data_IF_366916785023
#
_entry.id   IF_366916785023
#
_cell.length_a   1.000
_cell.length_b   1.000
_cell.length_c   1.000
_cell.angle_alpha   90.00
_cell.angle_beta   90.00
_cell.angle_gamma   90.00
#
_symmetry.space_group_name_H-M   'P 1'
#
loop_
_entity.id
_entity.type
_entity.pdbx_description
1 polymer ?
#
# COMPACT_ATOMS: atom_id res chain seq x y z
N UNK A 1 16.71 1.42 14.45
CA UNK A 1 16.39 2.18 13.42
C UNK A 1 14.90 1.96 12.62
N UNK A 2 13.96 2.21 12.20
CA UNK A 2 12.71 1.21 11.75
C UNK A 2 12.45 2.77 10.54
N UNK A 3 12.76 1.79 9.26
CA UNK A 3 12.23 2.10 7.76
C UNK A 3 11.04 1.64 7.81
N UNK A 4 9.77 2.60 7.37
CA UNK A 4 8.66 2.81 7.07
C UNK A 4 8.09 2.82 5.24
N UNK A 5 7.88 2.18 4.74
CA UNK A 5 7.79 2.19 3.37
C UNK A 5 5.76 1.95 3.14
N UNK A 6 5.55 3.35 3.22
CA UNK A 6 3.94 3.39 3.24
C UNK A 6 3.36 2.99 2.32
N UNK A 7 2.61 2.15 2.05
CA UNK A 7 1.61 1.65 0.56
C UNK A 7 2.76 1.02 -0.33
N UNK A 8 3.26 0.19 0.60
CA UNK A 8 4.88 -0.41 -0.57
C UNK A 8 4.21 -1.37 -1.35
N UNK A 9 2.84 -2.05 -1.79
CA UNK A 9 3.25 -2.36 -3.02
C UNK A 9 2.69 -2.04 -4.17
N UNK A 10 1.88 -0.19 -3.87
CA UNK A 10 1.70 0.16 -4.95
C UNK A 10 3.08 1.16 -5.20
N UNK A 11 4.45 1.13 -4.45
CA UNK A 11 5.48 2.03 -4.44
C UNK A 11 5.95 1.16 -5.47
N UNK A 12 6.53 -0.41 -5.18
CA UNK A 12 6.73 -1.46 -5.52
C UNK A 12 6.19 -1.36 -7.23
N UNK A 13 4.91 -1.40 -7.69
CA UNK A 13 4.56 -0.95 -9.04
C UNK A 13 4.96 0.22 -9.84
N UNK A 14 4.90 1.25 -8.70
CA UNK A 14 5.66 2.13 -9.54
C UNK A 14 6.66 2.19 -10.01
N UNK A 15 7.56 1.54 -9.16
CA UNK A 15 9.20 1.58 -9.51
C UNK A 15 9.21 0.73 -10.96
N UNK A 16 8.55 -0.65 -10.84
CA UNK A 16 8.29 -1.56 -12.10
C UNK A 16 7.93 -0.87 -13.56
N UNK A 17 6.60 0.26 -13.33
CA UNK A 17 5.55 0.11 -14.22
C UNK A 17 5.39 2.32 -13.72
N UNK A 18 6.61 3.14 -14.51
CA UNK A 18 6.62 4.30 -13.69
C UNK A 18 5.56 4.89 -14.81
N UNK A 19 5.06 4.37 -15.73
CA UNK A 19 4.01 4.97 -16.73
C UNK A 19 2.51 4.78 -15.65
N UNK A 20 2.20 4.31 -14.98
CA UNK A 20 1.27 4.44 -13.99
C UNK A 20 1.08 5.47 -12.87
N UNK A 21 2.49 6.31 -12.53
CA UNK A 21 2.39 7.32 -11.93
C UNK A 21 1.24 8.30 -12.04
N UNK A 22 0.60 8.57 -13.79
CA UNK A 22 -0.60 9.68 -13.71
C UNK A 22 -1.73 9.10 -13.35
N UNK A 23 -1.70 7.63 -13.02
CA UNK A 23 -3.15 6.88 -12.74
C UNK A 23 -3.66 6.54 -11.48
N UNK A 24 -4.90 6.66 -10.57
CA UNK A 24 -5.07 6.24 -9.64
C UNK A 24 -4.52 4.67 -9.64
N UNK A 25 -3.32 4.12 -8.70
CA UNK A 25 -3.43 2.67 -9.27
C UNK A 25 -4.37 2.07 -7.47
N UNK A 26 -4.78 0.52 -7.72
CA UNK A 26 -5.36 -0.27 -6.49
C UNK A 26 -4.97 -1.10 -6.32
N UNK A 27 -4.29 -1.97 -5.77
CA UNK A 27 -4.28 -3.38 -5.10
C UNK A 27 -5.22 -3.82 -4.40
N UNK A 28 -5.52 -4.80 -5.35
CA UNK A 28 -7.23 -5.41 -4.29
C UNK A 28 -6.82 -7.35 -4.09
N UNK A 29 -7.37 -7.35 -3.08
CA UNK A 29 -7.59 -8.88 -2.83
C UNK A 29 -9.19 -9.27 -3.16
N UNK A 30 -9.33 -10.74 -3.01
CA UNK A 30 -10.15 -10.75 -3.33
C UNK A 30 -10.77 -11.80 -1.64
N UNK A 31 -12.13 -11.00 -1.27
CA UNK A 31 -12.02 -11.53 0.45
C UNK A 31 -13.06 -13.57 -0.02
N UNK A 32 -13.48 -13.54 1.48
CA UNK A 32 -13.78 -15.17 1.39
C UNK A 32 -15.44 -15.10 0.43
N UNK A 33 -16.24 -13.75 -0.12
CA UNK A 33 -16.84 -14.14 -0.74
C UNK A 33 -16.68 -14.22 -2.24
N UNK A 34 -15.71 -13.77 -2.94
CA UNK A 34 -15.22 -13.13 -4.21
C UNK A 34 -15.64 -11.85 -4.36
N UNK A 35 -15.36 -11.28 -3.37
CA UNK A 35 -15.66 -9.43 -3.85
C UNK A 35 -13.79 -9.37 -3.94
N UNK A 36 -13.75 -8.48 -5.00
CA UNK A 36 -12.34 -7.09 -4.71
C UNK A 36 -12.62 -6.10 -3.40
N UNK A 37 -11.71 -6.13 -2.63
CA UNK A 37 -11.33 -5.44 -1.63
C UNK A 37 -10.15 -4.84 -1.92
N UNK A 38 -9.89 -3.35 -1.51
CA UNK A 38 -8.86 -2.48 -1.49
C UNK A 38 -7.83 -3.12 -0.49
N UNK A 39 -6.51 -3.39 -0.73
CA UNK A 39 -5.14 -3.81 -0.02
C UNK A 39 -4.31 -2.19 0.24
N UNK A 40 -4.73 -2.21 -0.44
CA UNK A 40 -3.74 -0.77 -0.79
C UNK A 40 -3.92 0.17 -2.02
N UNK A 41 -3.71 1.82 -1.64
CA UNK A 41 -4.01 2.27 -2.99
C UNK A 41 -3.03 3.85 -3.53
N UNK A 42 -3.02 4.13 -4.52
CA UNK A 42 -2.23 5.47 -4.23
C UNK A 42 -2.46 5.62 -6.02
N UNK A 43 -2.36 7.54 -6.02
CA UNK A 43 -2.20 8.14 -6.93
C UNK A 43 -0.99 9.06 -6.66
N UNK A 44 0.03 9.22 -7.44
CA UNK A 44 1.40 9.36 -7.17
C UNK A 44 1.48 10.32 -7.72
N UNK A 45 0.71 11.22 -9.43
CA UNK A 45 0.56 12.54 -9.90
C UNK A 45 -0.94 12.56 -10.00
N UNK A 46 -1.58 12.78 -8.57
CA UNK A 46 -2.87 13.26 -8.92
C UNK A 46 -3.10 14.48 -9.85
N UNK A 47 -4.43 14.87 -10.14
CA UNK A 47 -4.26 16.18 -11.35
C UNK A 47 -4.72 17.25 -9.48
N UNK A 48 -4.31 18.79 -9.96
CA UNK A 48 -4.99 19.50 -9.22
C UNK A 48 -6.04 19.29 -8.60
N UNK A 49 -6.31 19.63 -7.46
CA UNK A 49 -8.09 19.04 -7.01
C UNK A 49 -8.60 20.24 -6.58
N UNK A 50 -9.32 20.80 -7.21
CA UNK A 50 -10.47 21.79 -6.79
C UNK A 50 -10.49 21.75 -4.93
N UNK A 51 -10.12 22.81 -3.83
CA UNK A 51 -10.22 22.66 -2.48
C UNK A 51 -11.24 21.58 -2.14
N UNK A 52 -10.81 20.40 -1.85
CA UNK A 52 -11.59 19.02 -1.02
C UNK A 52 -10.67 18.50 -0.30
N UNK A 53 -11.67 17.58 0.71
CA UNK A 53 -10.70 16.82 1.62
C UNK A 53 -10.18 15.66 0.62
N UNK A 54 -9.04 14.78 0.73
CA UNK A 54 -8.52 13.74 -0.23
C UNK A 54 -9.45 12.66 0.45
N UNK A 55 -9.61 12.08 -1.02
CA UNK A 55 -10.49 10.60 -0.48
C UNK A 55 -10.19 9.79 0.56
N UNK A 56 -10.72 9.69 0.98
CA UNK A 56 -10.91 8.29 2.32
C UNK A 56 -10.90 7.21 2.18
N UNK A 57 -10.27 6.79 0.96
CA UNK A 57 -10.12 4.85 0.72
C UNK A 57 -9.32 4.03 1.86
N UNK A 58 -9.92 3.39 2.62
CA UNK A 58 -9.35 3.02 3.72
C UNK A 58 -9.35 1.44 3.40
N UNK A 59 -8.46 0.54 3.29
CA UNK A 59 -8.01 -0.91 3.60
C UNK A 59 -9.31 -1.55 3.80
N UNK A 60 -9.89 -2.77 3.21
CA UNK A 60 -10.87 -3.45 3.50
C UNK A 60 -12.57 -3.18 2.40
N UNK A 61 -11.89 -1.31 2.22
CA UNK A 61 -13.21 -1.51 1.64
C UNK A 61 -13.25 -1.72 0.62
N UNK A 62 -14.72 -2.14 0.01
CA UNK A 62 -15.20 -2.85 -1.54
C UNK A 62 -14.17 -1.46 -2.41
N UNK A 63 -13.95 -2.20 -4.19
CA UNK A 63 -13.79 -1.62 -5.15
C UNK A 63 -14.49 -0.76 -5.27
N UNK A 64 -15.90 -1.41 -5.48
CA UNK A 64 -16.98 -0.50 -5.42
C UNK A 64 -16.95 0.71 -4.51
N UNK A 65 -16.82 0.77 -3.40
CA UNK A 65 -17.24 1.69 -2.34
C UNK A 65 -15.97 3.26 -2.91
N UNK A 66 -14.51 2.31 -3.31
CA UNK A 66 -13.60 2.98 -3.26
C UNK A 66 -13.86 3.95 -4.63
N UNK A 67 -14.36 3.30 -5.54
CA UNK A 67 -14.64 4.10 -6.60
C UNK A 67 -15.64 5.39 -6.72
N UNK A 68 -16.78 5.00 -6.13
CA UNK A 68 -18.20 5.76 -5.00
C UNK A 68 -16.95 7.14 -4.69
N UNK A 69 -16.12 6.64 -3.95
CA UNK A 69 -15.17 7.93 -3.15
C UNK A 69 -14.65 8.71 -3.75
N UNK A 70 -13.73 7.99 -4.74
CA UNK A 70 -12.65 8.33 -5.72
C UNK A 70 -13.72 9.92 -6.76
N UNK A 71 -14.86 9.15 -7.38
CA UNK A 71 -15.45 9.94 -8.19
C UNK A 71 -15.73 11.37 -7.92
N UNK A 72 -16.32 11.29 -7.08
CA UNK A 72 -16.86 12.67 -6.49
C UNK A 72 -15.23 13.80 -5.87
N UNK A 73 -13.97 12.52 -5.22
CA UNK A 73 -13.21 13.23 -5.68
C UNK A 73 -12.03 14.06 -6.71
N UNK A 74 -12.82 13.26 -7.80
CA UNK A 74 -11.60 13.60 -8.74
C UNK A 74 -12.40 13.45 -10.31
N UNK A 75 -13.71 13.25 -10.18
CA UNK A 75 -14.43 13.38 -11.16
C UNK A 75 -14.56 11.81 -11.85
N UNK A 76 -16.15 11.25 -12.69
CA UNK A 76 -15.54 10.02 -13.15
C UNK A 76 -14.59 9.49 -13.53
N UNK A 77 -14.41 10.34 -14.65
CA UNK A 77 -12.63 9.96 -15.35
C UNK A 77 -11.63 8.93 -14.18
N UNK A 78 -11.56 9.65 -13.20
CA UNK A 78 -10.45 8.91 -12.73
C UNK A 78 -10.88 7.36 -12.47
N UNK A 79 -12.11 7.40 -12.26
CA UNK A 79 -13.00 5.69 -11.91
C UNK A 79 -12.47 5.10 -13.25
N UNK A 80 -12.51 5.43 -14.36
CA UNK A 80 -12.35 4.91 -15.83
C UNK A 80 -10.87 4.56 -16.21
N UNK A 81 -10.10 5.62 -15.37
CA UNK A 81 -8.54 4.98 -15.90
C UNK A 81 -8.08 4.22 -14.52
N UNK A 82 -8.86 4.31 -13.82
CA UNK A 82 -8.03 3.52 -12.45
C UNK A 82 -7.53 2.00 -13.03
N UNK A 83 -6.46 1.78 -11.92
CA UNK A 83 -5.43 0.67 -12.66
C UNK A 83 -5.87 -0.19 -11.73
N UNK A 84 -6.17 -1.28 -11.83
CA UNK A 84 -6.64 -2.49 -10.73
C UNK A 84 -5.53 -3.44 -11.18
N UNK A 85 -4.97 -3.86 -10.08
CA UNK A 85 -4.15 -5.04 -10.06
C UNK A 85 -4.43 -6.00 -8.81
N UNK A 86 -4.65 -7.32 -8.81
CA UNK A 86 -4.49 -8.11 -7.86
C UNK A 86 -3.11 -8.16 -6.78
N UNK A 87 -3.33 -8.29 -5.59
CA UNK A 87 -2.53 -8.61 -4.62
C UNK A 87 -1.60 -9.38 -4.67
N UNK A 88 -0.33 -8.97 -4.56
CA UNK A 88 0.82 -10.35 -5.65
C UNK A 88 1.88 -9.74 -3.92
N UNK A 89 1.43 -10.03 -2.69
CA UNK A 89 1.98 -10.85 -1.23
C UNK A 89 3.71 -10.92 -1.42
N UNK A 90 3.44 -12.19 -2.18
CA UNK A 90 4.95 -12.91 -2.27
C UNK A 90 5.51 -12.05 -3.00
N UNK A 91 5.54 -11.89 -4.10
CA UNK A 91 6.43 -10.44 -4.98
C UNK A 91 6.87 -9.18 -3.56
N UNK A 92 5.95 -8.91 -3.22
CA UNK A 92 5.67 -7.57 -2.42
C UNK A 92 7.05 -7.98 -1.40
N UNK A 93 6.99 -9.06 -0.64
CA UNK A 93 7.90 -9.75 0.42
C UNK A 93 9.02 -9.78 -0.53
N UNK A 94 9.38 -10.54 -1.65
CA UNK A 94 10.48 -10.73 -2.26
C UNK A 94 11.43 -9.38 -2.35
N UNK A 95 10.62 -8.56 -2.63
CA UNK A 95 11.10 -7.13 -3.09
C UNK A 95 11.72 -6.45 -2.05
N UNK A 96 10.55 -6.48 -0.50
CA UNK A 96 11.44 -5.92 0.12
C UNK A 96 12.49 -6.78 1.06
N UNK A 97 12.78 -8.17 1.04
CA UNK A 97 13.61 -9.02 1.73
C UNK A 97 15.30 -8.49 0.72
N UNK A 98 14.74 -8.13 -0.62
CA UNK A 98 15.75 -7.90 -1.75
C UNK A 98 15.94 -6.50 -1.43
N UNK A 99 15.21 -5.54 -1.03
CA UNK A 99 16.00 -3.91 -0.45
C UNK A 99 16.60 -4.38 1.24
N UNK A 100 16.24 -5.03 1.87
CA UNK A 100 16.76 -5.87 3.38
C UNK A 100 18.63 -6.24 3.13
N UNK A 101 18.62 -7.15 2.03
CA UNK A 101 19.86 -7.39 1.91
C UNK A 101 20.84 -6.46 0.78
N UNK A 102 19.93 -5.30 0.41
CA UNK A 102 20.85 -4.15 -0.10
C UNK A 102 21.30 -3.15 1.27
N UNK A 103 20.16 -3.11 2.21
CA UNK A 103 20.62 -2.45 3.41
C UNK A 103 21.67 -2.50 4.21
N UNK A 104 21.98 -4.06 4.16
CA UNK A 104 22.99 -4.81 5.11
C UNK A 104 24.18 -4.15 4.61
N UNK A 105 24.90 -3.55 3.54
CA UNK A 105 25.60 -2.59 3.54
C UNK A 105 25.91 -1.71 4.45
N UNK A 106 24.80 -1.19 5.08
CA UNK A 106 24.99 0.05 5.91
C UNK A 106 24.26 -0.24 7.50
N UNK A 107 23.77 -1.20 7.37
CA UNK A 107 23.88 -1.78 9.07
C UNK A 107 23.53 -3.29 9.20
N UNK A 108 24.50 -3.65 10.01
CA UNK A 108 25.15 -5.25 9.84
C UNK A 108 23.42 -6.07 10.00
N UNK A 109 22.36 -5.78 10.90
CA UNK A 109 21.13 -6.34 10.93
C UNK A 109 20.30 -5.66 10.53
N UNK A 110 19.70 -6.11 9.76
CA UNK A 110 18.56 -5.67 9.02
C UNK A 110 17.63 -7.20 8.92
N UNK A 111 16.04 -6.53 9.54
CA UNK A 111 14.89 -7.63 9.65
C UNK A 111 14.02 -6.99 8.09
N UNK A 112 13.02 -8.01 7.98
CA UNK A 112 11.91 -7.50 7.32
C UNK A 112 10.85 -7.88 8.38
N UNK A 113 10.44 -6.42 8.91
CA UNK A 113 9.22 -6.20 9.75
C UNK A 113 7.68 -6.68 9.07
N UNK A 114 6.52 -7.05 10.13
CA UNK A 114 5.28 -6.97 9.48
C UNK A 114 5.04 -5.43 9.65
N UNK A 115 3.96 -4.58 9.12
CA UNK A 115 3.89 -3.48 9.30
C UNK A 115 3.04 -3.40 11.09
N UNK A 116 3.55 -3.14 11.49
CA UNK A 116 3.31 -2.95 13.37
C UNK A 116 2.44 -1.77 13.15
N UNK A 117 1.02 -2.40 13.26
CA UNK A 117 -0.11 -1.76 13.44
C UNK A 117 0.07 -0.38 13.93
N UNK A 118 0.10 0.65 13.59
CA UNK A 118 -0.26 2.56 14.71
C UNK A 118 -1.00 2.03 15.43
N UNK A 119 -0.73 2.34 16.68
CA UNK A 119 -1.84 1.99 18.05
C UNK A 119 -2.94 3.45 17.87
N UNK A 120 -4.19 2.67 18.10
CA UNK A 120 -4.61 3.39 18.78
C UNK A 120 -5.95 2.08 19.14
N UNK A 121 -6.73 2.55 20.25
CA UNK A 121 -7.53 1.44 20.95
C UNK A 121 -8.59 1.23 19.62
N UNK A 122 -9.22 0.04 19.71
CA UNK A 122 -10.49 -0.55 19.86
C UNK A 122 -11.03 -1.17 18.26
N UNK A 123 -10.28 -2.55 17.90
CA UNK A 123 -11.73 -3.09 17.76
C UNK A 123 -11.12 -4.46 16.78
N UNK A 124 -11.42 -5.56 17.84
CA UNK A 124 -10.73 -6.86 18.14
C UNK A 124 -11.31 -7.60 16.42
N UNK A 125 -11.23 -7.16 15.88
CA UNK A 125 -11.78 -7.78 14.40
C UNK A 125 -10.74 -7.58 12.98
N UNK A 126 -9.72 -6.57 13.07
CA UNK A 126 -9.38 -6.68 11.91
C UNK A 126 -7.90 -6.84 11.75
N UNK A 127 -7.09 -7.92 13.21
CA UNK A 127 -6.09 -8.16 13.60
C UNK A 127 -5.45 -9.21 12.42
N UNK A 128 -6.67 -9.96 11.72
CA UNK A 128 -5.72 -11.16 10.92
C UNK A 128 -5.51 -11.06 9.48
N UNK A 129 -6.11 -9.74 9.08
CA UNK A 129 -6.17 -9.04 7.42
C UNK A 129 -5.03 -8.51 7.42
N UNK A 130 -4.41 -7.67 8.54
CA UNK A 130 -3.24 -6.83 8.34
C UNK A 130 -2.13 -7.41 8.59
N UNK A 131 -1.77 -8.69 9.12
CA UNK A 131 -0.14 -9.60 9.77
C UNK A 131 0.46 -10.18 8.58
N UNK A 132 -0.09 -9.88 7.25
CA UNK A 132 0.76 -10.43 6.10
C UNK A 132 1.24 -9.02 5.19
N UNK A 133 0.83 -7.93 5.35
CA UNK A 133 1.51 -6.48 4.80
C UNK A 133 2.83 -5.87 5.29
N UNK A 134 3.90 -6.77 4.60
CA UNK A 134 5.15 -6.30 5.21
C UNK A 134 5.05 -4.94 4.57
N UNK A 135 5.10 -4.39 5.48
CA UNK A 135 5.56 -2.76 4.86
C UNK A 135 6.77 -1.92 5.64
N UNK A 136 7.69 -2.74 6.15
CA UNK A 136 8.71 -1.76 7.09
C UNK A 136 9.99 -3.01 6.96
N UNK A 137 10.93 -2.11 7.37
CA UNK A 137 12.59 -2.59 7.30
C UNK A 137 12.95 -2.17 8.55
N UNK A 138 13.52 -2.72 9.57
CA UNK A 138 14.25 -2.60 11.15
C UNK A 138 15.47 -3.09 10.64
N UNK A 139 16.22 -1.63 10.92
CA UNK A 139 17.60 -1.67 11.13
C UNK A 139 18.18 -1.84 12.12
N UNK A 140 18.80 -2.34 12.36
CA UNK A 140 19.43 -2.22 13.99
C UNK A 140 21.01 -1.77 13.53
N UNK A 141 21.43 -0.63 14.25
CA UNK A 141 22.77 0.09 13.63
C UNK A 141 23.76 -0.27 15.18
N UNK A 142 23.47 -1.09 15.97
CA UNK A 142 24.58 -0.91 17.56
C UNK A 142 25.57 -1.75 16.51
N UNK A 143 26.71 -0.73 16.02
CA UNK A 143 27.56 -1.31 15.74
C UNK A 143 28.38 0.22 15.09
N UNK A 144 28.88 0.62 15.76
CA UNK A 144 30.57 2.00 15.59
C UNK A 144 30.43 2.27 16.74
#
# INVERSE_FOLDING_TARGET
MTIWLPRWPVQRLLVEQPSLRPQPVFVCRRNHRGLLTVATWAWAMPPARPAGRRPAIEPGMSLAEAMAVLAPAYGSWACRMAHVVDEDAVGDRQALETLARWARRFAPVVAVGPAAAAGSAGRLAVAHLQALASDCLQLDVTGT
#
